data_IF_258493156386
#
_entry.id   IF_258493156386
#
_cell.length_a   1.000
_cell.length_b   1.000
_cell.length_c   1.000
_cell.angle_alpha   90.00
_cell.angle_beta   90.00
_cell.angle_gamma   90.00
#
_symmetry.space_group_name_H-M   'P 1'
#
loop_
_entity.id
_entity.type
_entity.pdbx_description
1 polymer ?
#
# COMPACT_ATOMS: atom_id res chain seq x y z
N UNK A 1 -40.89 1.29 40.47
CA UNK A 1 -41.24 1.06 41.40
C UNK A 1 -41.77 -0.41 40.62
N UNK A 2 -40.57 -1.73 40.98
CA UNK A 2 -40.26 -2.63 41.82
C UNK A 2 -41.67 -3.29 42.32
N UNK A 3 -42.01 -4.60 42.34
CA UNK A 3 -40.94 -5.93 42.69
C UNK A 3 -41.55 -6.98 42.33
N UNK A 4 -41.16 -8.16 41.41
CA UNK A 4 -39.98 -9.18 42.35
C UNK A 4 -40.82 -10.22 42.99
N UNK A 5 -41.27 -11.46 43.22
CA UNK A 5 -40.23 -12.36 42.76
C UNK A 5 -41.30 -13.46 43.19
N UNK A 6 -40.77 -14.73 42.22
CA UNK A 6 -40.30 -16.15 42.37
C UNK A 6 -40.49 -17.03 43.55
N UNK A 7 -40.69 -18.10 43.33
CA UNK A 7 -40.46 -19.78 43.94
C UNK A 7 -40.97 -21.20 42.92
N UNK A 8 -39.90 -21.49 42.56
CA UNK A 8 -40.33 -22.84 42.33
C UNK A 8 -40.35 -23.44 43.38
N UNK A 9 -40.07 -25.45 43.47
CA UNK A 9 -40.12 -26.02 42.65
C UNK A 9 -40.08 -27.67 42.86
N UNK A 10 -39.58 -28.47 41.50
CA UNK A 10 -39.10 -29.58 42.06
C UNK A 10 -40.22 -31.08 41.82
N UNK A 11 -39.84 -31.64 41.22
CA UNK A 11 -39.51 -33.24 40.82
C UNK A 11 -40.16 -34.73 40.89
N UNK A 12 -39.56 -35.46 39.83
CA UNK A 12 -39.82 -36.41 39.35
C UNK A 12 -41.25 -37.74 39.16
N UNK A 13 -40.98 -38.21 37.69
CA UNK A 13 -40.19 -39.19 36.92
C UNK A 13 -41.41 -40.32 37.37
N UNK A 14 -42.04 -41.28 36.49
CA UNK A 14 -42.50 -42.54 36.28
C UNK A 14 -43.04 -42.62 35.17
N UNK A 15 -43.70 -43.59 33.53
CA UNK A 15 -42.43 -45.33 33.38
C UNK A 15 -43.16 -45.60 32.22
N UNK A 16 -42.79 -46.25 31.52
CA UNK A 16 -42.68 -46.83 30.22
C UNK A 16 -43.71 -47.84 30.63
N UNK A 17 -43.99 -49.13 30.04
CA UNK A 17 -44.23 -49.22 28.12
C UNK A 17 -44.78 -50.20 27.50
N UNK A 18 -44.99 -50.03 26.17
CA UNK A 18 -45.49 -51.42 25.26
C UNK A 18 -46.43 -51.39 24.91
N UNK A 19 -46.93 -52.48 23.72
CA UNK A 19 -45.96 -52.71 22.35
C UNK A 19 -47.41 -53.44 21.39
N UNK A 20 -46.82 -53.91 20.44
CA UNK A 20 -47.12 -55.57 19.85
C UNK A 20 -48.47 -55.17 18.28
N UNK A 21 -48.11 -54.74 17.33
CA UNK A 21 -47.62 -55.86 15.94
C UNK A 21 -48.43 -56.48 15.57
N UNK A 22 -48.29 -56.71 14.86
CA UNK A 22 -48.80 -57.89 13.96
C UNK A 22 -49.43 -57.65 12.65
N UNK A 23 -48.76 -57.39 11.03
CA UNK A 23 -48.62 -58.57 10.35
C UNK A 23 -49.66 -58.85 9.85
N UNK A 24 -49.67 -59.33 8.46
CA UNK A 24 -48.57 -59.57 7.61
C UNK A 24 -49.22 -60.24 6.16
N UNK A 25 -48.92 -59.71 4.70
CA UNK A 25 -48.17 -60.48 3.78
C UNK A 25 -48.05 -59.66 2.40
N UNK A 26 -46.70 -59.76 2.20
CA UNK A 26 -45.92 -60.73 1.50
C UNK A 26 -46.49 -60.79 0.60
N UNK A 27 -45.90 -60.21 -1.16
CA UNK A 27 -44.32 -60.75 -1.51
C UNK A 27 -43.93 -59.79 -2.83
N UNK A 28 -42.93 -59.83 -2.92
CA UNK A 28 -41.75 -59.47 -3.77
C UNK A 28 -41.54 -58.96 -5.07
N UNK A 29 -40.69 -58.09 -5.47
CA UNK A 29 -40.17 -58.20 -6.00
C UNK A 29 -38.78 -57.14 -6.45
N UNK A 30 -37.63 -57.67 -6.54
CA UNK A 30 -35.99 -57.41 -5.74
C UNK A 30 -36.02 -56.42 -7.13
N UNK A 31 -35.37 -55.14 -6.92
CA UNK A 31 -34.88 -54.24 -7.65
C UNK A 31 -33.83 -53.65 -7.21
N UNK A 32 -32.07 -54.47 -7.91
CA UNK A 32 -31.17 -53.55 -7.28
C UNK A 32 -31.29 -52.03 -7.65
N UNK A 33 -30.15 -51.82 -6.67
CA UNK A 33 -29.36 -50.13 -6.76
C UNK A 33 -29.42 -49.00 -7.62
N UNK A 34 -29.61 -48.30 -7.67
CA UNK A 34 -27.93 -47.89 -7.37
C UNK A 34 -27.85 -46.94 -6.26
N UNK A 35 -26.46 -47.06 -5.17
CA UNK A 35 -25.67 -46.13 -5.11
C UNK A 35 -25.65 -44.68 -5.97
N UNK A 36 -26.38 -43.92 -5.07
CA UNK A 36 -26.21 -42.28 -5.69
C UNK A 36 -25.61 -41.27 -5.07
N UNK A 37 -24.92 -42.19 -3.59
CA UNK A 37 -23.72 -41.83 -2.88
C UNK A 37 -22.67 -41.33 -3.92
N UNK A 38 -21.66 -41.43 -4.61
CA UNK A 38 -20.39 -41.09 -5.23
C UNK A 38 -20.75 -39.94 -6.06
N UNK A 39 -21.84 -39.96 -6.90
CA UNK A 39 -21.82 -38.57 -7.46
C UNK A 39 -22.37 -37.47 -6.57
N UNK A 40 -22.77 -37.87 -5.56
CA UNK A 40 -23.31 -36.63 -4.48
C UNK A 40 -21.76 -35.95 -3.58
N UNK A 41 -21.07 -37.10 -3.71
CA UNK A 41 -19.61 -37.08 -2.63
C UNK A 41 -18.39 -36.29 -3.42
N UNK A 42 -18.78 -36.61 -4.68
CA UNK A 42 -18.20 -36.39 -5.56
C UNK A 42 -18.46 -34.54 -6.18
N UNK A 43 -19.47 -34.15 -6.29
CA UNK A 43 -19.92 -32.97 -6.02
C UNK A 43 -19.89 -32.35 -4.65
N UNK A 44 -19.54 -32.73 -3.59
CA UNK A 44 -19.36 -32.28 -2.72
C UNK A 44 -17.84 -31.55 -2.33
N UNK A 45 -17.35 -32.93 -2.61
CA UNK A 45 -15.73 -32.71 -2.61
C UNK A 45 -15.18 -31.62 -3.47
N UNK A 46 -15.96 -31.81 -4.86
CA UNK A 46 -15.32 -30.49 -5.94
C UNK A 46 -15.91 -29.00 -5.55
N UNK A 47 -16.71 -28.62 -4.47
CA UNK A 47 -17.47 -27.91 -3.89
C UNK A 47 -16.43 -27.23 -2.79
N UNK A 48 -16.08 -28.40 -1.93
CA UNK A 48 -15.30 -27.99 -0.89
C UNK A 48 -13.50 -27.75 -1.46
N UNK A 49 -13.30 -28.52 -2.40
CA UNK A 49 -12.21 -27.61 -2.69
C UNK A 49 -12.18 -26.72 -3.44
N UNK A 50 -13.37 -25.97 -4.20
CA UNK A 50 -13.52 -24.73 -4.88
C UNK A 50 -13.21 -23.70 -3.47
N UNK A 51 -14.01 -24.28 -2.53
CA UNK A 51 -14.69 -23.19 -1.16
C UNK A 51 -12.85 -23.04 -0.87
N UNK A 52 -11.77 -24.18 -0.39
CA UNK A 52 -10.67 -23.90 -0.08
C UNK A 52 -9.77 -23.25 -1.09
N UNK A 53 -9.96 -23.88 -2.40
CA UNK A 53 -8.93 -22.85 -3.44
C UNK A 53 -9.71 -21.31 -3.47
N UNK A 54 -11.07 -21.29 -3.35
CA UNK A 54 -11.22 -19.61 -3.13
C UNK A 54 -10.83 -18.82 -1.94
N UNK A 55 -10.97 -19.58 -0.97
CA UNK A 55 -10.04 -19.22 0.71
C UNK A 55 -9.37 -19.09 0.99
N UNK A 56 -8.35 -19.62 -0.29
CA UNK A 56 -6.57 -19.89 -0.15
C UNK A 56 -6.46 -18.57 -1.39
N UNK A 57 -7.01 -18.24 -1.93
CA UNK A 57 -7.06 -17.04 -3.17
C UNK A 57 -7.26 -15.51 -2.48
N UNK A 58 -8.76 -15.93 -1.59
CA UNK A 58 -9.01 -14.93 -1.08
C UNK A 58 -8.16 -14.49 0.09
N UNK A 59 -7.46 -15.55 1.55
CA UNK A 59 -6.19 -14.98 2.03
C UNK A 59 -5.13 -14.68 1.30
N UNK A 60 -4.56 -14.95 0.20
CA UNK A 60 -3.70 -14.61 -0.90
C UNK A 60 -3.42 -13.17 -1.17
N UNK A 61 -4.69 -12.65 -1.70
CA UNK A 61 -4.97 -11.69 -1.86
C UNK A 61 -5.42 -10.60 -0.54
N UNK A 62 -6.18 -11.09 0.55
CA UNK A 62 -6.32 -10.40 1.68
C UNK A 62 -5.00 -9.88 2.45
N UNK A 63 -3.85 -10.79 2.17
CA UNK A 63 -2.45 -10.87 2.87
C UNK A 63 -1.73 -9.36 1.69
N UNK A 64 -2.18 -9.40 0.63
CA UNK A 64 -1.92 -8.66 -0.23
C UNK A 64 -2.71 -6.94 -0.25
N UNK A 65 -3.60 -7.20 0.17
CA UNK A 65 -4.48 -6.14 0.75
C UNK A 65 -4.24 -5.46 2.51
N UNK A 66 -3.86 -6.91 3.36
CA UNK A 66 -4.06 -6.32 4.70
C UNK A 66 -2.59 -6.41 5.13
N UNK A 67 -1.64 -6.12 3.99
CA UNK A 67 -0.64 -5.02 4.48
C UNK A 67 -1.07 -4.03 4.47
N UNK A 68 -2.06 -3.51 5.47
CA UNK A 68 -2.83 -2.81 5.79
C UNK A 68 -1.73 -1.48 6.22
N UNK A 69 -1.54 -0.20 5.26
CA UNK A 69 -0.39 0.31 5.36
C UNK A 69 -0.66 1.48 6.71
N UNK A 70 -2.17 1.61 7.35
CA UNK A 70 -2.55 2.37 8.41
C UNK A 70 -2.03 2.08 9.83
N UNK A 71 -2.13 0.84 9.57
CA UNK A 71 -1.51 0.10 10.97
C UNK A 71 -0.35 -0.14 11.43
N UNK A 72 0.42 0.02 10.17
CA UNK A 72 2.23 -0.36 10.09
C UNK A 72 2.91 1.10 10.24
N UNK A 73 2.11 1.95 9.53
CA UNK A 73 2.26 3.24 9.26
C UNK A 73 2.39 4.06 10.67
N UNK A 74 4.15 4.01 10.89
CA UNK A 74 4.56 4.88 11.95
C UNK A 74 4.48 6.66 12.09
N UNK A 75 3.98 6.98 10.80
CA UNK A 75 4.12 8.46 10.04
C UNK A 75 3.46 9.51 11.39
N UNK A 76 2.63 9.16 12.14
CA UNK A 76 1.97 9.88 12.93
C UNK A 76 2.25 9.66 14.50
N UNK A 77 3.15 8.56 14.78
CA UNK A 77 3.75 8.09 16.08
C UNK A 77 4.08 7.91 16.68
N UNK A 78 5.66 7.92 14.97
CA UNK A 78 7.07 8.52 15.21
C UNK A 78 7.53 9.76 14.71
N UNK A 79 6.91 11.23 15.18
CA UNK A 79 7.09 12.00 14.67
C UNK A 79 8.55 12.84 14.55
N UNK A 80 9.29 11.92 15.13
CA UNK A 80 10.85 12.06 14.95
C UNK A 80 11.28 11.42 14.06
N UNK A 81 11.18 10.11 13.30
CA UNK A 81 11.67 9.48 11.93
C UNK A 81 10.97 10.36 10.86
N UNK A 82 9.96 10.99 11.47
CA UNK A 82 8.97 11.90 10.20
C UNK A 82 9.18 13.15 9.97
N UNK A 83 10.02 13.80 11.60
CA UNK A 83 10.62 14.83 10.81
C UNK A 83 11.77 14.74 10.16
N UNK A 84 12.56 13.30 10.42
CA UNK A 84 13.90 13.54 9.35
C UNK A 84 13.92 13.46 8.36
N UNK A 85 12.67 12.08 7.35
CA UNK A 85 12.42 11.90 6.00
C UNK A 85 12.10 13.07 5.50
N UNK A 86 11.07 14.49 5.93
CA UNK A 86 10.79 14.93 5.82
C UNK A 86 11.63 16.22 5.44
N UNK A 87 12.89 16.50 6.55
CA UNK A 87 13.83 17.29 6.01
C UNK A 87 14.77 16.71 5.24
N UNK A 88 15.64 15.72 5.09
CA UNK A 88 15.79 15.00 4.51
C UNK A 88 15.61 14.85 2.63
N UNK A 89 14.17 15.12 2.45
CA UNK A 89 13.79 14.82 1.61
C UNK A 89 13.68 16.36 0.83
N UNK A 90 13.65 17.35 1.35
CA UNK A 90 13.63 18.90 1.48
C UNK A 90 14.75 19.44 0.66
N UNK A 91 15.57 18.65 1.67
CA UNK A 91 17.11 19.11 1.56
C UNK A 91 17.35 18.68 0.11
N UNK A 92 17.30 17.41 -0.28
CA UNK A 92 17.87 16.45 -1.35
C UNK A 92 16.98 17.22 -2.22
N UNK A 93 15.57 17.40 -2.86
CA UNK A 93 14.53 18.14 -3.42
C UNK A 93 15.21 19.40 -3.84
N UNK A 94 15.37 20.53 -3.11
CA UNK A 94 16.20 22.07 -3.15
C UNK A 94 17.43 21.34 -3.93
N UNK A 95 18.19 20.54 -3.62
CA UNK A 95 19.42 20.57 -4.43
C UNK A 95 19.66 20.04 -5.38
N UNK A 96 18.74 19.02 -5.64
CA UNK A 96 18.82 18.20 -7.41
C UNK A 96 17.51 19.25 -8.42
N UNK A 97 16.99 20.29 -7.85
CA UNK A 97 16.11 20.69 -8.86
C UNK A 97 16.55 22.09 -8.48
N UNK A 98 17.38 22.49 -8.13
CA UNK A 98 17.90 23.87 -8.32
C UNK A 98 19.18 24.04 -9.33
N UNK A 99 19.32 24.17 -10.73
CA UNK A 99 20.29 24.07 -11.22
C UNK A 99 20.51 25.76 -12.07
N UNK A 100 22.14 25.73 -12.19
CA UNK A 100 22.64 27.14 -13.19
C UNK A 100 23.38 26.08 -13.53
N UNK A 101 23.26 27.10 -15.11
CA UNK A 101 24.21 26.69 -16.41
C UNK A 101 25.86 26.85 -16.32
N UNK A 102 26.18 27.07 -15.38
CA UNK A 102 27.43 27.70 -14.69
C UNK A 102 27.94 26.58 -13.56
N UNK A 103 27.31 26.07 -13.27
CA UNK A 103 27.00 24.91 -12.31
C UNK A 103 26.35 23.64 -11.76
N UNK A 104 26.58 23.21 -13.41
CA UNK A 104 26.00 21.88 -13.49
C UNK A 104 25.93 20.38 -12.66
N UNK A 105 27.46 19.93 -12.52
CA UNK A 105 28.19 19.43 -11.48
C UNK A 105 27.90 19.17 -10.42
N UNK A 106 27.84 20.44 -9.81
CA UNK A 106 27.34 20.12 -8.40
C UNK A 106 25.99 19.57 -8.58
N UNK A 107 24.76 20.28 -8.92
CA UNK A 107 23.88 19.34 -9.17
C UNK A 107 23.40 18.10 -9.17
N UNK A 108 24.42 17.30 -10.66
CA UNK A 108 25.04 15.88 -10.98
C UNK A 108 25.44 15.25 -9.42
N UNK A 109 26.57 15.67 -8.88
CA UNK A 109 26.87 15.21 -7.81
C UNK A 109 25.52 14.76 -6.41
N UNK A 110 24.84 15.87 -6.55
CA UNK A 110 23.91 16.35 -4.84
C UNK A 110 23.07 14.92 -5.95
N UNK A 111 22.48 15.01 -7.18
CA UNK A 111 21.54 14.09 -7.61
C UNK A 111 22.07 12.61 -7.57
N UNK A 112 23.00 12.23 -7.46
CA UNK A 112 24.11 11.04 -7.56
C UNK A 112 24.08 10.55 -5.81
N UNK A 113 24.22 11.96 -4.76
CA UNK A 113 24.03 11.35 -3.53
C UNK A 113 22.80 10.81 -3.05
N UNK A 114 21.94 11.51 -3.56
CA UNK A 114 20.22 11.51 -2.82
C UNK A 114 19.31 10.33 -4.00
N UNK A 115 19.69 10.39 -4.59
CA UNK A 115 18.31 9.49 -5.87
C UNK A 115 19.43 7.90 -5.52
N UNK A 116 18.37 6.82 -6.20
CA UNK A 116 19.08 5.76 -6.03
C UNK A 116 17.68 5.03 -6.91
N UNK A 117 18.30 3.97 -7.45
CA UNK A 117 17.23 3.06 -8.84
C UNK A 117 16.48 4.00 -9.85
N UNK A 118 14.83 3.62 -10.08
CA UNK A 118 14.20 4.74 -10.80
C UNK A 118 13.98 6.05 -10.44
N UNK A 119 14.10 6.67 -9.51
CA UNK A 119 14.50 7.50 -9.61
C UNK A 119 15.84 8.74 -10.43
N UNK A 120 17.03 7.98 -9.96
CA UNK A 120 18.40 8.38 -10.94
C UNK A 120 17.96 8.37 -12.02
N UNK A 121 16.98 7.40 -12.99
CA UNK A 121 17.27 6.97 -13.90
C UNK A 121 16.52 7.92 -14.81
N UNK A 122 15.05 8.29 -14.04
CA UNK A 122 14.22 9.42 -14.32
C UNK A 122 14.68 11.05 -14.34
N UNK A 123 15.54 11.13 -13.16
CA UNK A 123 16.37 12.53 -13.36
C UNK A 123 17.22 12.85 -14.32
N UNK A 124 18.08 11.61 -14.46
CA UNK A 124 18.90 11.70 -15.56
C UNK A 124 18.51 11.57 -17.21
N UNK A 125 17.77 11.01 -17.62
CA UNK A 125 16.61 11.28 -18.54
C UNK A 125 16.13 12.55 -18.69
N UNK A 126 15.96 13.33 -17.47
CA UNK A 126 14.87 14.85 -17.62
C UNK A 126 16.05 15.74 -18.14
N UNK A 127 17.68 15.10 -16.76
CA UNK A 127 18.65 16.05 -17.10
C UNK A 127 19.14 16.52 -18.34
N UNK A 128 19.05 15.43 -19.20
CA UNK A 128 20.24 14.82 -20.38
C UNK A 128 19.57 16.17 -21.07
N UNK A 129 18.06 16.81 -20.97
CA UNK A 129 17.34 17.65 -22.16
C UNK A 129 17.65 19.38 -21.43
N UNK A 130 18.41 19.18 -19.99
CA UNK A 130 18.45 20.37 -19.52
C UNK A 130 19.93 20.69 -20.04
N UNK A 131 20.52 19.79 -19.82
CA UNK A 131 21.84 19.91 -20.25
C UNK A 131 21.96 20.60 -21.59
N UNK A 132 21.69 19.78 -22.56
CA UNK A 132 21.53 20.60 -24.04
C UNK A 132 21.31 21.98 -24.22
N UNK A 133 19.84 22.06 -23.49
CA UNK A 133 19.11 23.87 -23.44
C UNK A 133 20.04 24.50 -22.30
N UNK A 134 20.21 24.33 -21.57
CA UNK A 134 20.56 25.55 -20.07
C UNK A 134 21.50 26.22 -20.55
N UNK A 135 22.82 25.80 -21.38
CA UNK A 135 23.60 26.72 -21.94
C UNK A 135 23.77 27.74 -22.66
N UNK A 136 22.47 27.56 -23.39
CA UNK A 136 22.30 28.44 -24.81
C UNK A 136 21.80 30.03 -24.30
N UNK A 137 20.94 29.39 -23.41
CA UNK A 137 19.75 30.21 -22.75
C UNK A 137 20.20 30.90 -21.10
N UNK A 138 21.41 30.47 -20.78
CA UNK A 138 21.65 30.59 -19.55
C UNK A 138 21.56 30.96 -18.26
N UNK A 139 20.06 29.14 -18.42
CA UNK A 139 18.81 29.28 -17.51
C UNK A 139 19.76 29.01 -15.70
N UNK A 140 18.74 29.76 -15.44
CA UNK A 140 18.99 29.54 -13.96
C UNK A 140 17.43 28.92 -13.48
N UNK A 141 17.65 27.29 -12.81
CA UNK A 141 16.14 27.48 -11.95
C UNK A 141 16.58 26.81 -10.76
N UNK A 142 15.75 27.66 -10.01
CA UNK A 142 15.68 27.32 -8.53
C UNK A 142 14.72 26.81 -7.84
N UNK A 143 14.60 25.94 -7.13
CA UNK A 143 13.12 24.89 -6.62
C UNK A 143 12.89 25.61 -5.18
N UNK A 144 12.39 25.50 -4.66
CA UNK A 144 11.79 25.64 -3.57
C UNK A 144 10.66 24.58 -2.71
N UNK A 145 10.84 23.88 -1.90
CA UNK A 145 9.44 23.11 -1.49
C UNK A 145 8.92 23.94 -0.48
N UNK A 146 7.44 24.25 -0.78
CA UNK A 146 6.87 25.00 -0.26
C UNK A 146 6.09 24.15 0.79
N UNK A 147 5.68 23.18 0.68
CA UNK A 147 4.82 22.09 1.75
C UNK A 147 5.49 20.71 1.47
N UNK A 148 5.43 19.76 2.72
CA UNK A 148 5.54 18.08 2.20
C UNK A 148 5.16 17.82 3.25
N UNK A 149 4.16 16.33 3.36
CA UNK A 149 3.43 15.55 4.09
C UNK A 149 3.77 13.82 3.65
N UNK A 150 4.46 13.61 5.25
CA UNK A 150 4.66 11.87 5.14
C UNK A 150 3.01 11.53 4.99
N UNK A 151 2.77 10.76 3.94
CA UNK A 151 1.68 9.76 3.77
C UNK A 151 1.95 8.52 4.82
N UNK A 152 2.93 8.12 4.42
CA UNK A 152 3.26 6.20 4.85
C UNK A 152 4.88 6.79 5.53
N UNK A 153 5.60 5.66 6.09
CA UNK A 153 6.37 5.59 6.91
C UNK A 153 6.45 4.24 7.95
N UNK A 154 7.05 3.36 7.13
CA UNK A 154 7.08 1.98 8.33
C UNK A 154 8.43 1.19 7.74
N UNK A 155 8.94 0.41 8.19
CA UNK A 155 10.02 -0.59 7.50
C UNK A 155 10.99 0.15 6.97
N UNK A 156 12.14 1.00 7.32
CA UNK A 156 12.81 2.01 6.97
C UNK A 156 12.21 2.56 5.30
N UNK A 157 10.64 2.35 5.10
CA UNK A 157 10.65 3.25 3.70
C UNK A 157 9.58 4.34 4.39
N UNK A 158 9.39 5.02 3.21
CA UNK A 158 8.49 6.30 3.65
C UNK A 158 8.03 6.77 2.01
N UNK A 159 6.51 7.06 2.06
CA UNK A 159 5.94 8.08 1.20
C UNK A 159 5.42 9.57 1.02
N UNK A 160 6.19 10.45 0.59
CA UNK A 160 5.75 11.57 0.74
C UNK A 160 4.93 12.41 -0.27
N UNK A 161 4.46 13.27 -0.20
CA UNK A 161 3.63 14.03 -1.15
C UNK A 161 4.41 15.63 -1.02
N UNK A 162 5.22 16.56 -2.19
CA UNK A 162 5.83 17.43 -2.18
C UNK A 162 5.22 18.39 -3.11
N UNK A 163 4.97 19.69 -2.31
CA UNK A 163 4.60 20.83 -3.63
C UNK A 163 5.99 21.77 -3.20
N UNK A 164 6.16 21.96 -4.78
CA UNK A 164 7.65 22.98 -4.86
C UNK A 164 6.85 23.68 -5.80
N UNK A 165 7.71 24.89 -5.72
CA UNK A 165 7.84 26.44 -6.27
C UNK A 165 8.97 26.27 -7.33
N UNK A 166 8.67 26.76 -8.34
CA UNK A 166 9.68 26.70 -9.21
C UNK A 166 10.04 28.13 -9.75
N UNK A 167 11.07 28.90 -10.21
CA UNK A 167 11.77 29.97 -10.40
C UNK A 167 12.90 29.79 -11.69
N UNK A 168 12.33 30.22 -12.76
CA UNK A 168 13.39 30.03 -14.10
C UNK A 168 13.66 31.11 -14.09
N UNK A 169 15.02 31.61 -14.72
CA UNK A 169 15.13 32.90 -14.86
C UNK A 169 16.50 32.83 -15.59
N UNK A 170 16.32 33.35 -16.72
CA UNK A 170 16.89 33.55 -18.17
C UNK A 170 18.17 34.65 -17.30
N UNK A 171 20.00 34.77 -17.80
CA UNK A 171 20.56 35.26 -17.02
C UNK A 171 20.62 35.78 -18.35
N UNK A 172 20.49 35.68 -19.69
CA UNK A 172 20.74 36.78 -21.06
C UNK A 172 20.29 38.25 -21.03
N UNK A 173 18.86 37.45 -21.30
CA UNK A 173 17.64 38.57 -21.06
C UNK A 173 16.41 39.19 -19.63
N UNK A 174 17.28 38.59 -18.31
CA UNK A 174 16.67 39.15 -17.36
C UNK A 174 15.14 38.16 -16.83
N UNK A 175 14.96 37.30 -18.32
CA UNK A 175 13.31 37.19 -17.93
C UNK A 175 13.26 35.61 -16.85
N UNK A 176 12.08 36.28 -16.15
CA UNK A 176 11.72 35.38 -15.12
C UNK A 176 10.49 34.35 -15.31
N UNK A 177 10.22 33.38 -15.02
CA UNK A 177 8.98 32.68 -14.93
C UNK A 177 9.20 31.48 -13.71
N UNK A 178 7.61 31.34 -12.99
CA UNK A 178 7.64 30.96 -11.99
C UNK A 178 6.33 30.05 -12.58
N UNK A 179 6.46 28.13 -11.64
CA UNK A 179 5.36 27.41 -11.71
C UNK A 179 5.65 26.98 -10.54
N UNK A 180 4.39 26.14 -10.11
CA UNK A 180 3.95 24.89 -9.18
C UNK A 180 4.06 23.74 -9.74
N UNK A 181 4.99 22.75 -8.63
CA UNK A 181 4.61 21.25 -9.22
C UNK A 181 4.23 20.26 -8.08
N UNK A 182 3.63 19.63 -8.38
CA UNK A 182 3.54 18.17 -7.06
C UNK A 182 4.25 17.40 -7.49
N UNK A 183 5.04 16.66 -6.42
CA UNK A 183 5.76 15.35 -6.47
C UNK A 183 5.15 14.52 -6.13
N UNK A 184 4.82 13.04 -5.89
CA UNK A 184 4.75 11.95 -5.24
C UNK A 184 6.34 11.03 -5.01
N UNK A 185 7.17 11.00 -3.71
CA UNK A 185 8.47 10.58 -3.48
C UNK A 185 8.19 9.24 -2.61
N UNK A 186 9.28 8.65 -2.75
CA UNK A 186 9.30 7.44 -2.31
C UNK A 186 10.97 7.01 -2.39
N UNK A 187 11.33 7.64 -0.23
CA UNK A 187 12.36 7.48 -0.09
C UNK A 187 12.56 6.04 0.99
N UNK A 188 13.63 5.42 0.77
CA UNK A 188 14.03 4.62 1.77
C UNK A 188 15.33 4.74 2.52
N UNK A 189 15.85 4.76 3.59
CA UNK A 189 16.74 4.74 4.88
C UNK A 189 17.73 4.02 4.15
N UNK A 190 18.98 4.02 3.62
CA UNK A 190 19.94 3.70 3.49
C UNK A 190 20.80 3.61 4.43
N UNK A 191 21.42 2.99 5.97
CA UNK A 191 22.25 3.56 7.18
C UNK A 191 21.20 4.59 7.68
N UNK A 192 22.57 5.95 8.01
CA UNK A 192 22.20 6.50 8.70
C UNK A 192 20.97 7.96 7.71
N UNK A 193 20.98 7.43 6.02
CA UNK A 193 20.86 8.39 5.52
C UNK A 193 19.43 8.35 4.78
N UNK A 194 18.55 9.18 4.07
CA UNK A 194 17.32 8.71 3.22
C UNK A 194 18.07 9.07 1.93
N UNK A 195 17.70 8.29 1.19
CA UNK A 195 17.57 7.88 -0.26
C UNK A 195 16.32 7.97 -1.18
N UNK A 196 16.05 8.82 -2.23
CA UNK A 196 14.87 9.25 -2.68
C UNK A 196 14.99 8.36 -4.17
N UNK A 197 13.72 6.69 -4.36
CA UNK A 197 14.37 5.80 -4.97
C UNK A 197 12.88 5.88 -6.16
N UNK A 198 11.89 6.71 -6.28
CA UNK A 198 11.05 6.91 -6.47
C UNK A 198 10.51 8.64 -6.87
N UNK A 199 10.27 9.41 -7.83
CA UNK A 199 9.93 10.26 -8.04
C UNK A 199 8.48 10.77 -9.44
N UNK A 200 7.88 10.47 -8.89
CA UNK A 200 6.43 11.05 -9.82
C UNK A 200 5.87 12.27 -9.45
N UNK A 201 5.70 12.82 -11.24
CA UNK A 201 4.71 13.79 -10.81
C UNK A 201 3.44 13.75 -10.57
N UNK A 202 2.57 14.65 -9.95
CA UNK A 202 1.01 14.55 -10.04
C UNK A 202 0.14 15.71 -10.56
#
# INVERSE_FOLDING_TARGET
MTAAAETEPETDAETEPEATSEAETVTEETAEQPSRRPKLFLILLAAAAVLVAAGAWFTLEARSISATPSAANTALTDVGATAEVNSAVTVALNKIFSYSYDRTDVTEKAAASALRGKALESYNRLFAQVREKAPAQKLVLTTRVSSSAVQELGGGKARLLVFLDQAATRADNNSSSTAAAQLSITAEREGDNWVIIDLVPR
#
